data_IF_251610069227
#
_entry.id   IF_251610069227
#
_cell.length_a   1.000
_cell.length_b   1.000
_cell.length_c   1.000
_cell.angle_alpha   90.00
_cell.angle_beta   90.00
_cell.angle_gamma   90.00
#
_symmetry.space_group_name_H-M   'P 1'
#
loop_
_entity.id
_entity.type
_entity.pdbx_description
1 polymer ?
#
# COMPACT_ATOMS: atom_id res chain seq x y z
N UNK A 1 -1.56 5.63 8.03
CA UNK A 1 -1.22 5.89 8.81
C UNK A 1 -0.89 7.08 9.51
N UNK A 2 0.17 7.23 9.72
CA UNK A 2 -0.07 8.46 10.62
C UNK A 2 -0.91 9.93 10.87
N UNK A 3 -1.62 10.27 9.39
CA UNK A 3 -2.65 11.01 9.35
C UNK A 3 -4.10 10.57 10.28
N UNK A 4 -4.34 9.15 10.89
CA UNK A 4 -4.87 8.19 11.53
C UNK A 4 -4.52 8.04 13.27
N UNK A 5 -3.49 8.28 13.58
CA UNK A 5 -2.62 8.38 14.89
C UNK A 5 -2.25 7.15 15.12
N UNK A 6 -1.75 6.17 13.83
CA UNK A 6 -1.30 5.24 14.00
C UNK A 6 0.45 5.70 13.42
N UNK A 7 0.73 4.97 15.01
CA UNK A 7 2.42 4.37 15.05
C UNK A 7 2.65 3.84 14.08
N UNK A 8 4.07 4.24 12.72
CA UNK A 8 3.92 3.24 11.96
C UNK A 8 4.94 2.72 12.87
N UNK A 9 4.80 1.01 12.49
CA UNK A 9 5.62 -0.16 12.82
C UNK A 9 6.98 -0.19 12.33
N UNK A 10 7.61 -0.90 13.15
CA UNK A 10 9.00 -1.42 12.57
C UNK A 10 9.52 -2.84 11.90
N UNK A 11 8.17 -2.72 11.33
CA UNK A 11 8.36 -3.94 10.22
C UNK A 11 8.17 -3.79 8.53
N UNK A 12 8.57 -5.26 7.89
CA UNK A 12 8.58 -4.74 6.40
C UNK A 12 7.27 -4.86 5.73
N UNK A 13 6.29 -5.69 6.48
CA UNK A 13 5.08 -5.67 6.10
C UNK A 13 4.60 -5.22 7.12
N UNK A 14 3.74 -4.28 6.70
CA UNK A 14 3.02 -3.65 7.65
C UNK A 14 1.42 -3.46 7.46
N UNK A 15 0.65 -4.54 6.14
CA UNK A 15 -0.63 -5.05 6.33
C UNK A 15 -1.59 -5.48 6.98
N UNK A 16 -0.83 -5.39 7.95
CA UNK A 16 -1.40 -6.37 9.35
C UNK A 16 -1.99 -5.12 10.04
N UNK A 17 -1.12 -4.54 9.96
CA UNK A 17 -1.48 -2.78 10.86
C UNK A 17 -2.80 -1.84 9.84
N UNK A 18 -2.37 -1.99 8.08
CA UNK A 18 -3.22 -1.47 7.98
C UNK A 18 -4.30 -2.09 7.68
N UNK A 19 -4.92 -3.28 7.72
CA UNK A 19 -6.26 -3.64 7.96
C UNK A 19 -6.77 -2.83 9.02
N UNK A 20 -5.85 -2.09 10.16
CA UNK A 20 -6.94 -1.58 11.09
C UNK A 20 -8.06 -0.33 10.90
N UNK A 21 -7.00 0.24 9.55
CA UNK A 21 -7.91 1.45 8.70
C UNK A 21 -9.46 1.18 8.56
N UNK A 22 -9.81 0.42 8.65
CA UNK A 22 -11.36 0.11 8.07
C UNK A 22 -12.13 -0.09 9.47
N UNK A 23 -11.14 -0.01 10.65
CA UNK A 23 -12.06 -0.49 11.77
C UNK A 23 -12.22 1.34 12.40
N UNK A 24 -11.68 2.33 12.39
CA UNK A 24 -11.45 3.75 12.46
C UNK A 24 -12.61 4.58 12.46
N UNK A 25 -13.00 4.84 13.27
CA UNK A 25 -13.86 5.96 12.95
C UNK A 25 -13.41 7.22 12.26
N UNK A 26 -14.35 7.66 11.35
CA UNK A 26 -14.58 8.89 10.41
C UNK A 26 -13.95 8.07 9.29
N UNK A 27 -13.58 7.06 8.68
CA UNK A 27 -13.26 6.63 7.39
C UNK A 27 -14.18 6.45 6.55
N UNK A 28 -13.99 6.92 5.21
CA UNK A 28 -15.17 6.67 4.36
C UNK A 28 -15.53 5.00 4.31
N UNK A 29 -16.76 4.91 3.78
CA UNK A 29 -17.12 3.21 3.54
C UNK A 29 -16.56 2.86 1.95
N UNK A 30 -16.23 3.86 1.21
CA UNK A 30 -15.65 3.38 -0.37
C UNK A 30 -13.95 3.31 0.52
N UNK A 31 -13.59 4.16 1.15
CA UNK A 31 -12.19 3.67 1.41
C UNK A 31 -11.75 2.29 1.89
N UNK A 32 -12.79 2.53 3.38
CA UNK A 32 -13.34 1.02 3.95
C UNK A 32 -13.15 0.22 3.15
N UNK A 33 -13.77 -0.07 2.28
CA UNK A 33 -14.09 -0.82 1.35
C UNK A 33 -13.01 -1.88 0.53
N UNK A 34 -12.23 -0.99 0.35
CA UNK A 34 -10.56 -1.33 -0.83
C UNK A 34 -9.85 -1.46 0.10
N UNK A 35 -9.71 -0.85 1.45
CA UNK A 35 -8.55 -1.55 2.17
C UNK A 35 -7.84 -2.96 2.30
N UNK A 36 -8.93 -4.02 2.36
CA UNK A 36 -8.75 -5.43 2.25
C UNK A 36 -8.05 -5.52 0.90
N UNK A 37 -7.99 -5.10 -0.12
CA UNK A 37 -6.93 -4.93 -1.49
C UNK A 37 -5.91 -4.35 -1.11
N UNK A 38 -5.75 -3.50 -0.91
CA UNK A 38 -4.72 -2.33 -0.44
C UNK A 38 -3.55 -2.87 0.33
N UNK A 39 -4.20 -3.50 1.36
CA UNK A 39 -3.25 -4.31 2.23
C UNK A 39 -2.90 -5.86 1.95
N UNK A 40 -3.24 -6.55 0.52
CA UNK A 40 -3.01 -7.53 0.13
C UNK A 40 -2.16 -6.96 -0.28
N UNK A 41 -1.94 -5.47 -1.03
CA UNK A 41 -0.80 -5.58 -2.19
C UNK A 41 0.51 -4.58 -1.50
N UNK A 42 0.21 -4.48 -0.47
CA UNK A 42 1.52 -4.20 0.86
C UNK A 42 2.02 -5.73 0.95
N UNK A 43 1.11 -6.23 1.35
CA UNK A 43 1.93 -7.77 1.99
C UNK A 43 2.44 -8.73 0.68
N UNK A 44 2.22 -8.50 -0.62
CA UNK A 44 3.04 -8.94 -1.79
C UNK A 44 4.07 -8.43 -2.15
N UNK A 45 4.22 -7.15 -2.15
CA UNK A 45 5.30 -6.26 -2.52
C UNK A 45 6.38 -6.77 -1.25
N UNK A 46 6.29 -6.58 -0.06
CA UNK A 46 6.66 -6.96 1.45
C UNK A 46 7.44 -8.53 1.33
N UNK A 47 6.42 -9.32 0.63
CA UNK A 47 7.22 -10.80 0.21
C UNK A 47 8.21 -10.74 -1.03
N UNK A 48 8.20 -10.36 -1.86
CA UNK A 48 8.42 -10.04 -3.17
C UNK A 48 10.14 -9.17 -2.67
N UNK A 49 9.30 -8.36 -2.17
CA UNK A 49 10.86 -7.57 -1.72
C UNK A 49 12.03 -8.64 -1.24
N UNK A 50 11.53 -9.39 -0.04
CA UNK A 50 12.46 -10.59 0.20
C UNK A 50 12.97 -11.70 -0.70
N UNK A 51 11.95 -12.04 -1.24
CA UNK A 51 12.63 -13.16 -2.65
C UNK A 51 13.71 -12.33 -3.25
N UNK A 52 13.08 -10.68 -4.15
CA UNK A 52 14.57 -10.61 -4.95
C UNK A 52 15.30 -9.83 -4.04
N UNK A 53 15.84 -9.83 -2.54
CA UNK A 53 17.02 -10.10 -2.02
C UNK A 53 17.68 -10.72 -1.78
N UNK A 54 17.38 -12.41 -2.17
CA UNK A 54 17.93 -13.28 -2.15
C UNK A 54 18.07 -14.23 -3.53
N UNK A 55 18.38 -13.19 -4.40
CA UNK A 55 18.01 -13.53 -5.89
C UNK A 55 19.30 -14.20 -6.49
N UNK A 56 20.23 -15.40 -5.61
CA UNK A 56 21.23 -16.01 -6.06
C UNK A 56 21.00 -17.18 -5.66
N UNK A 57 20.09 -17.96 -5.01
CA UNK A 57 20.11 -19.27 -4.81
C UNK A 57 18.74 -19.65 -5.30
N UNK A 58 17.58 -19.04 -5.16
CA UNK A 58 16.37 -19.72 -5.64
C UNK A 58 15.43 -18.09 -5.93
N UNK A 59 15.86 -17.46 -5.87
CA UNK A 59 14.85 -15.51 -5.92
C UNK A 59 14.10 -15.63 -7.97
N UNK A 60 13.76 -14.39 -7.33
CA UNK A 60 12.84 -13.91 -8.52
C UNK A 60 14.17 -13.39 -9.55
N UNK A 61 14.04 -13.33 -10.86
CA UNK A 61 15.25 -13.08 -11.54
C UNK A 61 14.52 -11.65 -12.22
N UNK A 62 15.28 -11.01 -13.52
CA UNK A 62 15.26 -10.16 -14.23
C UNK A 62 13.97 -10.30 -15.40
N UNK A 63 14.12 -11.46 -15.62
CA UNK A 63 13.17 -11.75 -16.77
C UNK A 63 11.76 -11.98 -16.35
N UNK A 64 11.59 -12.17 -14.18
CA UNK A 64 10.09 -12.17 -14.00
C UNK A 64 9.44 -10.55 -13.69
N UNK A 65 10.96 -9.95 -13.41
CA UNK A 65 9.98 -8.61 -13.05
C UNK A 65 9.75 -7.79 -14.27
N UNK A 66 10.18 -8.15 -15.82
CA UNK A 66 9.92 -7.17 -17.11
C UNK A 66 8.15 -7.66 -17.16
N UNK A 67 7.35 -8.60 -16.67
CA UNK A 67 6.26 -8.49 -16.71
C UNK A 67 5.65 -8.26 -15.32
N UNK A 68 6.06 -8.30 -14.35
CA UNK A 68 5.50 -7.95 -13.05
C UNK A 68 5.79 -6.45 -12.80
N UNK A 69 6.56 -5.92 -13.16
CA UNK A 69 6.65 -4.46 -13.09
C UNK A 69 5.81 -3.19 -13.11
N UNK A 70 5.42 -3.60 -14.50
CA UNK A 70 4.70 -2.51 -15.14
C UNK A 70 3.19 -2.67 -14.45
N UNK A 71 2.55 -3.91 -13.50
CA UNK A 71 1.42 -4.42 -13.22
C UNK A 71 1.97 -3.93 -11.50
N UNK A 72 2.90 -4.32 -10.93
CA UNK A 72 3.18 -3.36 -10.02
C UNK A 72 3.12 -1.81 -9.47
N UNK A 73 3.97 -1.42 -11.06
CA UNK A 73 3.62 -0.20 -10.69
C UNK A 73 2.21 0.48 -10.54
N UNK A 74 1.15 0.03 -11.49
CA UNK A 74 -0.12 0.63 -11.74
C UNK A 74 -1.05 0.15 -10.75
N UNK A 75 -0.80 -1.06 -10.01
CA UNK A 75 -1.38 -0.93 -8.40
C UNK A 75 -1.03 -0.60 -7.48
N UNK A 76 0.33 0.21 -7.81
CA UNK A 76 1.12 1.13 -6.41
C UNK A 76 0.69 2.62 -6.72
N UNK A 77 0.14 2.79 -7.85
CA UNK A 77 0.03 4.22 -8.31
C UNK A 77 -1.50 4.36 -7.43
N UNK A 78 -2.89 3.29 -8.28
CA UNK A 78 -4.11 3.40 -7.40
C UNK A 78 -3.72 3.42 -6.08
N UNK A 79 -3.18 2.79 -5.63
CA UNK A 79 -2.75 2.23 -4.17
C UNK A 79 -2.22 4.42 -3.10
N UNK A 80 -1.75 5.13 -3.89
CA UNK A 80 -1.58 6.04 -3.53
C UNK A 80 -2.94 6.74 -4.27
N UNK A 81 -3.43 6.92 -5.63
CA UNK A 81 -4.53 7.60 -5.62
C UNK A 81 -5.62 7.52 -4.55
N UNK A 82 -6.08 6.55 -4.35
CA UNK A 82 -6.81 5.59 -2.89
C UNK A 82 -6.69 7.16 -1.81
N UNK A 83 -5.28 6.65 -1.18
CA UNK A 83 -4.55 7.39 -0.03
C UNK A 83 -4.85 8.57 -0.61
N UNK A 84 -4.45 9.05 -1.26
CA UNK A 84 -4.75 10.75 -1.37
C UNK A 84 -6.03 11.34 -1.45
N UNK A 85 -6.67 10.84 -2.43
CA UNK A 85 -8.17 11.16 -2.19
C UNK A 85 -8.92 10.58 -0.61
N UNK A 86 -8.51 9.76 -0.10
CA UNK A 86 -8.97 10.06 1.08
C UNK A 86 -8.25 10.72 2.13
N UNK A 87 -6.67 11.19 2.05
CA UNK A 87 -6.45 12.20 2.96
C UNK A 87 -7.04 13.66 2.20
N UNK A 88 -6.96 14.04 1.13
CA UNK A 88 -8.48 15.04 0.68
C UNK A 88 -9.46 15.33 1.18
N UNK A 89 -10.09 14.00 1.08
CA UNK A 89 -11.28 14.22 1.68
C UNK A 89 -11.49 14.58 3.30
N UNK A 90 -10.62 14.13 3.90
CA UNK A 90 -9.72 13.84 5.66
C UNK A 90 -9.81 15.57 5.78
N UNK A 91 -8.78 16.10 5.04
CA UNK A 91 -8.14 17.55 5.74
C UNK A 91 -8.86 18.61 4.92
N UNK A 92 -10.00 18.29 3.62
CA UNK A 92 -10.63 19.19 3.08
C UNK A 92 -9.41 19.82 2.19
N UNK A 93 -8.70 19.31 1.87
CA UNK A 93 -7.50 19.89 0.96
C UNK A 93 -7.57 19.61 -0.63
N UNK A 94 -6.96 20.24 -1.32
CA UNK A 94 -7.30 19.57 -3.09
C UNK A 94 -5.64 18.56 -3.12
N UNK A 95 -6.10 16.85 -3.48
CA UNK A 95 -5.32 16.28 -4.15
C UNK A 95 -4.29 16.77 -4.64
N UNK A 96 -4.09 17.66 -5.72
CA UNK A 96 -3.07 17.84 -6.06
C UNK A 96 -1.59 18.61 -5.63
N UNK A 97 -2.33 19.27 -4.08
CA UNK A 97 -1.19 19.50 -3.71
C UNK A 97 -0.81 18.53 -2.54
N UNK A 98 -1.08 17.25 -2.72
CA UNK A 98 -0.41 16.05 -1.85
C UNK A 98 1.02 15.54 -2.80
N UNK A 99 1.69 16.24 -3.24
CA UNK A 99 2.90 15.99 -3.58
C UNK A 99 4.30 15.12 -3.25
#
# INVERSE_FOLDING_TARGET
MIALGIEYPRERDVSAVFKLVSRIENVPEWFASIVPELANNISELAELRGLAGYGYEKGLDADYFKDYAPKAYETARKHYEACAKFLSELYDVDAKMIK
#
